data_IF_856145463789
#
_entry.id   IF_856145463789
#
_cell.length_a   1.000
_cell.length_b   1.000
_cell.length_c   1.000
_cell.angle_alpha   90.00
_cell.angle_beta   90.00
_cell.angle_gamma   90.00
#
_symmetry.space_group_name_H-M   'P 1'
#
loop_
_entity.id
_entity.type
_entity.pdbx_description
1 polymer ?
#
# COMPACT_ATOMS: atom_id res chain seq x y z
N UNK A 1 -4.74 10.93 -10.11
CA UNK A 1 -5.24 9.64 -9.82
C UNK A 1 -6.57 9.55 -9.68
N UNK A 2 -7.46 9.20 -10.83
CA UNK A 2 -8.51 9.07 -11.16
C UNK A 2 -8.47 7.35 -11.46
N UNK A 3 -9.86 6.97 -11.05
CA UNK A 3 -10.40 5.41 -11.28
C UNK A 3 -10.22 5.63 -12.76
N UNK A 4 -10.05 4.28 -13.27
CA UNK A 4 -8.81 3.59 -14.55
C UNK A 4 -7.91 4.05 -15.53
N UNK A 5 -7.41 5.53 -14.35
CA UNK A 5 -6.30 5.64 -14.59
C UNK A 5 -5.14 4.40 -14.63
N UNK A 6 -4.23 4.18 -14.96
CA UNK A 6 -2.81 3.35 -14.96
C UNK A 6 -2.45 3.67 -13.20
N UNK A 7 -2.04 3.34 -12.22
CA UNK A 7 -1.22 3.43 -11.16
C UNK A 7 0.60 3.66 -11.61
N UNK A 8 0.51 5.11 -10.53
CA UNK A 8 2.12 5.28 -11.08
C UNK A 8 3.26 4.31 -10.46
N UNK A 9 4.24 3.69 -10.94
CA UNK A 9 5.06 3.30 -10.89
C UNK A 9 5.97 3.86 -9.65
N UNK A 10 6.71 3.67 -8.66
CA UNK A 10 7.84 4.54 -8.27
C UNK A 10 8.33 3.03 -6.94
N UNK A 11 9.74 3.68 -6.64
CA UNK A 11 10.68 2.71 -6.08
C UNK A 11 11.05 3.33 -4.27
N UNK A 12 9.83 2.75 -3.65
CA UNK A 12 10.07 2.96 -1.98
C UNK A 12 11.18 1.94 -1.25
N UNK A 13 11.70 2.42 -0.33
CA UNK A 13 12.43 2.18 0.48
C UNK A 13 11.56 1.03 1.68
N UNK A 14 11.98 -0.64 1.08
CA UNK A 14 11.20 -1.59 1.93
C UNK A 14 11.41 -1.54 3.40
N UNK A 15 11.30 -1.14 4.81
CA UNK A 15 11.21 -1.06 5.87
C UNK A 15 11.38 -2.56 6.68
N UNK A 16 10.00 -3.23 6.19
CA UNK A 16 9.53 -4.44 6.53
C UNK A 16 8.64 -5.50 5.66
N UNK A 17 8.48 -6.77 5.77
CA UNK A 17 7.75 -7.16 4.68
C UNK A 17 8.22 -8.24 3.97
N UNK A 18 7.91 -8.36 2.49
CA UNK A 18 8.65 -9.44 1.94
C UNK A 18 9.22 -9.25 1.09
N UNK A 19 9.70 -7.85 0.81
CA UNK A 19 10.75 -6.91 -0.19
C UNK A 19 11.48 -6.50 1.33
N UNK A 20 11.82 -6.64 2.52
CA UNK A 20 12.47 -5.84 3.22
C UNK A 20 13.92 -5.61 2.53
N UNK A 21 14.66 -4.40 2.83
CA UNK A 21 15.92 -3.93 2.21
C UNK A 21 16.02 -3.58 0.61
N UNK A 22 14.88 -3.88 0.22
CA UNK A 22 15.00 -3.37 -1.45
C UNK A 22 14.50 -2.19 -1.46
N UNK A 23 14.26 -1.71 -2.41
CA UNK A 23 13.78 -0.68 -3.42
C UNK A 23 12.33 -0.77 -4.56
N UNK A 24 11.99 -2.49 -4.32
CA UNK A 24 10.96 -2.50 -5.38
C UNK A 24 9.61 -2.16 -5.73
N UNK A 25 9.69 -1.81 -6.96
CA UNK A 25 8.32 -0.99 -7.12
C UNK A 25 6.87 -2.17 -6.61
N UNK A 26 5.73 -1.52 -6.14
CA UNK A 26 4.64 -2.11 -5.67
C UNK A 26 3.70 -2.63 -7.28
N UNK A 27 3.82 -1.31 -7.90
CA UNK A 27 3.12 -1.89 -9.19
C UNK A 27 3.47 -2.60 -10.14
N UNK A 28 5.10 -2.28 -10.05
CA UNK A 28 5.85 -3.16 -11.12
C UNK A 28 6.14 -5.01 -11.01
N UNK A 29 6.20 -4.74 -9.87
CA UNK A 29 6.46 -6.27 -8.99
C UNK A 29 4.75 -7.15 -9.18
N UNK A 30 4.26 -6.28 -8.55
CA UNK A 30 2.62 -6.92 -8.54
C UNK A 30 1.59 -6.14 -9.26
N UNK A 31 1.87 -5.90 -10.19
CA UNK A 31 0.72 -5.24 -11.09
C UNK A 31 -0.08 -5.78 -11.95
N UNK A 32 0.16 -7.15 -11.55
CA UNK A 32 -0.69 -8.32 -12.37
C UNK A 32 -1.52 -8.49 -11.58
N UNK A 33 -1.62 -8.26 -9.96
CA UNK A 33 -2.70 -9.03 -9.01
C UNK A 33 -3.37 -7.32 -8.46
N UNK A 34 -4.73 -7.83 -7.37
CA UNK A 34 -5.27 -6.88 -6.74
C UNK A 34 -3.52 -6.26 -5.61
N UNK A 35 -3.66 -4.75 -5.74
CA UNK A 35 -2.97 -4.44 -4.82
C UNK A 35 -3.84 -3.21 -4.01
N UNK A 36 -3.30 -2.82 -2.95
CA UNK A 36 -3.82 -1.72 -1.74
C UNK A 36 -2.37 -0.88 -1.94
N UNK A 37 -2.38 0.35 -2.20
CA UNK A 37 -1.32 1.43 -1.87
C UNK A 37 -2.04 2.33 -0.86
N UNK A 38 -1.53 2.19 0.99
CA UNK A 38 -2.43 2.47 1.50
C UNK A 38 -1.04 3.52 2.00
N UNK A 39 -1.25 4.97 1.72
CA UNK A 39 -0.30 6.37 2.08
C UNK A 39 -0.77 7.33 2.83
N UNK A 40 0.37 7.35 3.71
CA UNK A 40 0.30 8.44 4.98
C UNK A 40 1.36 9.64 4.74
N UNK A 41 0.68 11.01 4.89
CA UNK A 41 1.31 12.08 5.14
C UNK A 41 1.99 12.50 6.23
N UNK A 42 1.87 13.80 6.24
CA UNK A 42 2.69 14.82 7.17
C UNK A 42 2.35 14.76 8.76
N UNK A 43 0.98 14.14 8.94
CA UNK A 43 0.04 14.03 9.45
C UNK A 43 -0.22 12.45 10.16
N UNK A 44 0.96 11.99 10.67
CA UNK A 44 0.12 10.61 10.85
C UNK A 44 -0.21 10.13 12.16
N UNK A 45 -1.48 9.42 12.08
CA UNK A 45 -2.35 9.20 13.43
C UNK A 45 -1.51 7.59 13.84
N UNK A 46 -0.73 7.29 14.27
CA UNK A 46 -0.42 5.83 14.52
C UNK A 46 -1.29 4.44 15.21
N UNK A 47 -2.47 5.18 15.96
CA UNK A 47 -3.25 4.02 16.65
C UNK A 47 -4.37 3.93 15.37
N UNK A 48 -4.85 5.11 14.41
CA UNK A 48 -5.59 4.68 13.31
C UNK A 48 -4.43 4.00 12.65
N UNK A 49 -3.50 4.14 11.78
CA UNK A 49 -2.65 3.42 10.78
C UNK A 49 -2.36 1.90 11.53
N UNK A 50 -2.20 1.92 12.28
CA UNK A 50 -1.60 0.41 13.16
C UNK A 50 -3.43 -0.60 13.04
N UNK A 51 -4.59 -0.06 13.39
CA UNK A 51 -5.78 -0.56 13.06
C UNK A 51 -6.17 -0.98 11.63
N UNK A 52 -5.52 0.30 10.58
CA UNK A 52 -5.96 -0.09 9.45
C UNK A 52 -4.88 -1.08 9.13
N UNK A 53 -3.47 -1.80 9.55
CA UNK A 53 -2.68 -2.88 8.62
C UNK A 53 -2.71 -3.63 9.36
N UNK A 54 -3.32 -4.23 10.60
CA UNK A 54 -3.98 -5.12 11.39
C UNK A 54 -5.27 -5.84 10.43
N UNK A 55 -6.16 -4.63 9.93
CA UNK A 55 -7.13 -5.23 8.80
C UNK A 55 -6.71 -5.85 7.78
N UNK A 56 -5.63 -4.84 6.86
CA UNK A 56 -5.05 -5.13 5.56
C UNK A 56 -4.40 -6.47 5.44
N UNK A 57 -3.55 -6.82 6.98
CA UNK A 57 -3.08 -8.01 6.80
C UNK A 57 -4.04 -9.06 6.85
N UNK A 58 -5.24 -9.15 7.86
CA UNK A 58 -5.79 -10.02 7.33
C UNK A 58 -6.59 -10.16 5.90
N UNK A 59 -6.95 -8.84 5.64
CA UNK A 59 -7.32 -9.14 4.16
C UNK A 59 -6.35 -9.86 3.08
N UNK A 60 -5.13 -9.56 3.32
CA UNK A 60 -4.25 -10.45 2.15
C UNK A 60 -3.78 -11.36 2.74
N UNK A 61 -4.08 -12.11 4.14
CA UNK A 61 -4.07 -13.27 4.19
C UNK A 61 -5.20 -14.42 3.91
N UNK A 62 -6.60 -14.25 3.99
CA UNK A 62 -7.78 -14.31 3.22
C UNK A 62 -7.75 -14.37 1.49
N UNK A 63 -6.95 -13.20 1.35
CA UNK A 63 -6.53 -13.30 -0.60
C UNK A 63 -5.15 -14.00 -0.99
N UNK A 64 -4.21 -14.23 -0.31
CA UNK A 64 -2.98 -14.68 -0.31
C UNK A 64 -2.45 -13.94 -1.12
N UNK A 65 -2.08 -15.15 -2.39
CA UNK A 65 -1.10 -14.51 -3.07
C UNK A 65 -1.79 -13.37 -4.20
N UNK A 66 -2.90 -13.29 -4.28
CA UNK A 66 -3.83 -12.71 -5.10
C UNK A 66 -4.04 -11.06 -4.80
N UNK A 67 -3.64 -11.07 -3.42
CA UNK A 67 -3.81 -9.19 -2.75
C UNK A 67 -2.62 -8.97 -2.65
N UNK A 68 -2.09 -7.89 -2.77
CA UNK A 68 -0.61 -7.40 -2.31
C UNK A 68 -0.66 -5.90 -1.22
N UNK A 69 -0.18 -5.89 -0.07
CA UNK A 69 -0.53 -4.99 0.47
C UNK A 69 0.59 -4.10 1.06
N UNK A 70 0.71 -3.21 0.67
CA UNK A 70 2.01 -1.61 0.62
C UNK A 70 1.18 -0.49 1.53
N UNK A 71 2.26 -0.54 2.44
CA UNK A 71 1.51 0.76 3.12
C UNK A 71 2.96 1.50 3.22
N UNK A 72 2.65 2.72 3.12
CA UNK A 72 3.62 3.52 2.15
C UNK A 72 3.62 5.41 3.71
N UNK A 73 4.37 5.49 3.83
CA UNK A 73 4.92 6.60 4.79
C UNK A 73 5.91 7.34 3.51
N UNK A 74 5.03 8.78 3.88
CA UNK A 74 5.81 9.87 3.15
C UNK A 74 5.82 11.32 3.66
N UNK A 75 6.23 11.60 4.75
CA UNK A 75 6.51 12.28 6.00
C UNK A 75 7.41 12.86 6.22
N UNK A 76 7.37 14.28 4.97
CA UNK A 76 8.62 14.96 5.22
C UNK A 76 9.43 15.69 6.38
N UNK A 77 8.65 15.88 7.41
CA UNK A 77 9.35 16.40 8.68
C UNK A 77 9.61 15.91 9.47
N UNK A 78 11.12 16.41 9.66
CA UNK A 78 12.37 15.66 10.53
C UNK A 78 12.27 13.86 9.50
N UNK A 79 12.26 14.12 8.19
CA UNK A 79 13.07 13.18 7.67
C UNK A 79 14.72 12.45 7.65
N UNK A 80 14.58 11.42 8.60
CA UNK A 80 15.90 10.36 8.85
C UNK A 80 15.32 8.82 8.56
N UNK A 81 16.30 8.57 7.34
CA UNK A 81 16.28 7.72 6.91
C UNK A 81 16.50 6.45 8.00
N UNK A 82 17.06 6.56 8.56
CA UNK A 82 17.51 5.25 9.38
C UNK A 82 16.35 4.62 10.70
N UNK A 83 16.24 6.23 11.17
CA UNK A 83 15.09 6.23 12.32
C UNK A 83 13.62 5.69 11.49
N UNK A 84 13.41 6.02 10.48
CA UNK A 84 11.89 5.45 9.55
C UNK A 84 12.14 4.18 9.55
N UNK A 85 13.19 3.44 9.30
CA UNK A 85 13.02 2.48 8.86
C UNK A 85 12.96 1.41 10.00
N UNK A 86 13.41 2.09 11.51
CA UNK A 86 13.63 1.08 12.30
C UNK A 86 12.01 1.27 12.88
N UNK A 87 11.53 2.40 13.24
CA UNK A 87 10.13 2.60 13.05
C UNK A 87 9.10 1.85 12.48
N UNK A 88 9.14 1.25 11.45
CA UNK A 88 8.38 1.00 10.11
C UNK A 88 8.91 -1.01 10.65
N UNK A 89 10.12 -1.17 11.24
CA UNK A 89 10.31 -2.65 11.15
C UNK A 89 9.66 -2.56 12.36
N UNK A 90 10.07 -2.17 13.72
CA UNK A 90 9.37 -2.10 15.03
C UNK A 90 7.73 -2.16 15.38
N UNK A 91 7.30 -1.58 13.90
CA UNK A 91 5.24 -1.70 13.81
C UNK A 91 5.46 -2.78 13.30
N UNK A 92 5.94 -3.23 12.06
CA UNK A 92 5.72 -4.50 11.10
C UNK A 92 5.95 -6.14 12.60
N UNK A 93 6.91 -5.71 13.59
CA UNK A 93 7.31 -6.86 14.80
C UNK A 93 5.96 -6.46 15.91
N UNK A 94 5.88 -5.67 15.92
CA UNK A 94 4.52 -5.45 17.10
C UNK A 94 3.25 -5.96 16.98
N UNK A 95 2.82 -5.60 15.19
CA UNK A 95 1.51 -6.16 14.81
C UNK A 95 1.94 -7.75 14.36
N UNK A 96 2.75 -8.23 14.65
CA UNK A 96 3.05 -9.75 13.62
C UNK A 96 2.62 -9.53 12.32
N UNK A 97 2.93 -8.60 11.39
CA UNK A 97 2.62 -8.65 10.06
C UNK A 97 3.65 -9.54 9.12
N UNK A 98 2.87 -9.92 7.95
CA UNK A 98 4.03 -11.02 7.23
C UNK A 98 3.78 -10.73 5.98
N UNK A 99 2.91 -10.51 5.55
CA UNK A 99 1.90 -10.21 4.03
C UNK A 99 2.05 -8.69 3.59
N UNK A 100 2.03 -7.67 4.55
CA UNK A 100 1.90 -6.63 3.90
C UNK A 100 3.25 -5.72 4.28
N UNK A 101 3.69 -5.22 3.62
CA UNK A 101 4.80 -4.68 3.21
C UNK A 101 4.63 -3.20 3.85
N UNK A 102 5.47 -2.69 5.25
CA UNK A 102 5.78 -1.14 5.25
C UNK A 102 6.85 -0.90 4.35
N UNK A 103 6.82 0.90 3.81
CA UNK A 103 7.66 1.01 3.13
C UNK A 103 7.26 2.32 3.52
N UNK A 104 8.36 3.27 2.95
CA UNK A 104 8.95 5.02 2.70
C UNK A 104 9.00 5.59 1.82
N UNK A 105 8.58 6.90 2.14
CA UNK A 105 9.45 7.55 0.58
C UNK A 105 10.00 8.85 1.56
N UNK A 106 10.94 9.57 1.30
CA UNK A 106 11.53 10.86 1.84
C UNK A 106 10.66 11.82 1.57
N UNK A 107 9.70 11.96 1.25
CA UNK A 107 8.54 12.94 0.64
C UNK A 107 7.54 12.25 -0.43
N UNK A 108 6.35 12.66 -0.56
CA UNK A 108 5.43 12.65 -1.51
C UNK A 108 6.12 12.89 -2.60
N UNK A 109 6.63 14.32 -2.48
CA UNK A 109 7.18 15.20 -3.60
C UNK A 109 8.42 14.88 -4.48
N UNK A 110 9.04 13.33 -3.54
CA UNK A 110 10.76 13.08 -4.02
C UNK A 110 10.91 12.58 -5.47
N UNK A 111 11.68 13.05 -6.07
CA UNK A 111 12.13 12.31 -7.34
C UNK A 111 13.12 10.96 -7.70
N UNK A 112 13.65 11.24 -6.56
CA UNK A 112 14.60 10.21 -6.55
C UNK A 112 13.99 8.39 -6.50
N UNK A 113 13.08 8.41 -5.30
CA UNK A 113 11.95 7.41 -5.43
C UNK A 113 10.71 7.39 -6.53
N UNK A 114 10.78 8.82 -7.58
CA UNK A 114 9.51 8.29 -8.16
C UNK A 114 8.45 8.68 -7.42
N UNK A 115 8.22 9.05 -6.34
CA UNK A 115 7.00 9.33 -5.25
C UNK A 115 5.88 10.16 -5.80
N UNK A 116 6.58 11.41 -6.59
CA UNK A 116 5.94 12.34 -7.38
C UNK A 116 5.35 12.30 -8.18
N UNK A 117 5.22 11.49 -9.01
CA UNK A 117 4.43 10.80 -9.74
C UNK A 117 3.02 10.38 -9.29
N UNK A 118 3.21 9.99 -8.45
CA UNK A 118 1.55 9.53 -7.80
C UNK A 118 0.81 10.46 -7.29
N UNK A 119 1.32 12.07 -7.26
CA UNK A 119 0.64 13.39 -6.46
C UNK A 119 -0.26 13.06 -5.32
N UNK A 120 0.28 12.40 -4.74
CA UNK A 120 -0.44 12.20 -3.02
C UNK A 120 -0.35 13.49 -3.02
N UNK A 121 -1.57 13.83 -1.81
CA UNK A 121 -1.55 15.21 -1.12
C UNK A 121 -1.28 14.72 0.16
N UNK A 122 -0.05 15.45 1.13
CA UNK A 122 0.86 15.12 2.40
C UNK A 122 0.17 15.20 3.43
N UNK A 123 -1.12 16.47 2.53
CA UNK A 123 -1.94 16.82 3.98
C UNK A 123 -2.86 16.26 4.69
N UNK A 124 -3.50 15.58 3.32
CA UNK A 124 -4.45 14.50 4.20
C UNK A 124 -4.56 13.66 5.37
N UNK A 125 -5.13 12.88 5.83
CA UNK A 125 -4.50 11.53 6.83
C UNK A 125 -4.37 10.13 6.14
N UNK A 126 -4.90 10.07 5.28
CA UNK A 126 -4.52 9.20 4.24
C UNK A 126 -5.12 8.86 2.65
N UNK A 127 -4.67 7.89 2.06
CA UNK A 127 -5.10 8.02 0.46
C UNK A 127 -4.97 6.59 0.54
N UNK A 128 -6.57 5.75 0.41
CA UNK A 128 -6.10 4.35 -0.13
C UNK A 128 -6.21 4.19 -1.76
N UNK A 129 -5.34 3.74 -2.71
CA UNK A 129 -5.62 3.35 -3.81
C UNK A 129 -5.81 2.09 -3.49
N UNK A 130 -6.92 1.00 -4.83
CA UNK A 130 -7.09 -0.30 -4.77
C UNK A 130 -7.07 0.00 -6.69
N UNK A 131 -5.71 -0.99 -6.91
CA UNK A 131 -5.86 -1.18 -8.33
C UNK A 131 -5.58 -2.73 -8.82
N UNK A 132 -6.07 -3.15 -9.84
CA UNK A 132 -6.17 -4.25 -10.68
C UNK A 132 -5.42 -4.30 -11.72
N UNK A 133 -4.10 -5.13 -12.44
CA UNK A 133 -3.67 -5.34 -13.33
C UNK A 133 -3.06 -3.61 -13.98
N UNK A 134 -2.36 -2.91 -12.58
CA UNK A 134 -1.83 -1.55 -12.55
C UNK A 134 -3.08 -0.50 -12.80
N UNK A 135 -4.21 -1.24 -12.98
CA UNK A 135 -5.42 0.08 -13.28
C UNK A 135 -5.97 0.39 -12.02
N UNK A 136 -6.46 1.47 -11.27
CA UNK A 136 -6.73 2.16 -10.58
C UNK A 136 -8.10 2.05 -10.45
N UNK A 137 -8.64 0.63 -9.39
CA UNK A 137 -10.70 0.33 -9.38
C UNK A 137 -10.94 0.87 -7.93
N UNK A 138 -10.53 1.50 -7.30
CA UNK A 138 -11.17 2.53 -6.32
C UNK A 138 -10.04 3.28 -5.86
N UNK A 139 -10.64 4.56 -5.23
CA UNK A 139 -9.55 5.73 -4.52
C UNK A 139 -10.35 6.04 -3.52
N UNK A 140 -9.80 6.25 -1.91
CA UNK A 140 -10.73 6.81 -1.00
C UNK A 140 -9.36 7.79 -0.19
N UNK A 141 -9.93 8.43 0.52
CA UNK A 141 -9.23 9.74 0.75
C UNK A 141 -10.08 9.91 2.31
N UNK A 142 -8.79 10.09 3.48
CA UNK A 142 -9.21 10.16 5.13
C UNK A 142 -10.28 9.36 5.32
N UNK A 143 -10.06 7.75 5.14
CA UNK A 143 -11.13 6.79 5.35
C UNK A 143 -10.24 6.47 7.45
N UNK A 144 -11.43 6.46 8.60
CA UNK A 144 -11.14 6.22 9.61
C UNK A 144 -11.42 4.41 9.93
N UNK A 145 -10.45 3.89 10.45
CA UNK A 145 -10.56 2.68 10.67
C UNK A 145 -11.65 2.13 11.24
N UNK A 146 -13.10 2.39 10.85
CA UNK A 146 -14.30 1.95 11.61
C UNK A 146 -14.59 0.31 10.71
N UNK A 147 -15.72 -0.25 11.55
CA UNK A 147 -16.36 -1.53 10.98
C UNK A 147 -16.83 -1.17 9.72
N UNK A 148 -17.42 -0.29 9.56
CA UNK A 148 -18.28 0.23 8.12
C UNK A 148 -17.10 0.20 7.04
N UNK A 149 -16.15 0.66 7.32
CA UNK A 149 -15.12 1.11 6.41
C UNK A 149 -14.14 0.25 6.22
N UNK A 150 -14.08 -0.73 6.91
CA UNK A 150 -13.35 -2.19 6.78
C UNK A 150 -14.41 -3.29 5.73
N UNK A 151 -15.53 -2.95 6.14
CA UNK A 151 -16.66 -3.75 5.62
C UNK A 151 -16.77 -2.80 3.89
N UNK A 152 -16.45 -1.89 3.77
CA UNK A 152 -16.78 -0.93 2.59
C UNK A 152 -15.02 -1.66 1.57
N UNK A 153 -14.04 -1.53 1.93
CA UNK A 153 -12.82 -1.86 1.58
C UNK A 153 -12.86 -3.64 1.55
N UNK A 154 -13.35 -4.08 2.07
CA UNK A 154 -13.17 -5.58 2.00
C UNK A 154 -14.52 -5.93 0.38
N UNK A 155 -15.58 -5.25 0.31
CA UNK A 155 -16.88 -5.24 -0.86
C UNK A 155 -16.09 -4.53 -2.12
N UNK A 156 -15.15 -4.21 -1.86
CA UNK A 156 -14.01 -2.97 -3.11
C UNK A 156 -13.21 -4.41 -3.48
N UNK A 157 -12.75 -4.94 -2.60
CA UNK A 157 -11.77 -5.93 -3.06
C UNK A 157 -12.21 -7.07 -3.74
N UNK A 158 -13.85 -7.54 -3.21
CA UNK A 158 -14.47 -8.40 -3.74
C UNK A 158 -14.85 -8.09 -5.49
N UNK A 159 -15.24 -6.92 -5.23
CA UNK A 159 -15.70 -6.44 -6.76
C UNK A 159 -14.83 -6.69 -7.81
N UNK A 160 -13.78 -6.47 -7.60
CA UNK A 160 -12.16 -5.98 -8.10
C UNK A 160 -11.61 -7.57 -9.14
N UNK A 161 -12.61 -8.93 -7.86
CA UNK A 161 -12.31 -10.11 -8.33
C UNK A 161 -13.14 -9.97 -9.98
N UNK A 162 -12.36 -10.62 -11.54
CA UNK A 162 -12.39 -10.98 -12.67
C UNK A 162 -12.94 -12.38 -12.60
N UNK A 163 -13.33 -12.90 -14.00
CA UNK A 163 -13.67 -14.18 -14.05
C UNK A 163 -12.30 -15.52 -13.96
N UNK A 164 -11.35 -14.98 -14.28
CA UNK A 164 -10.11 -15.65 -14.79
C UNK A 164 -9.22 -15.10 -13.43
N UNK A 165 -9.71 -14.54 -11.98
CA UNK A 165 -8.62 -14.27 -10.87
C UNK A 165 -8.00 -15.37 -10.26
N UNK A 166 -8.25 -16.20 -10.53
CA UNK A 166 -7.91 -17.79 -9.73
C UNK A 166 -7.02 -18.52 -10.71
N UNK A 167 -7.19 -18.31 -12.26
CA UNK A 167 -6.31 -18.70 -13.56
C UNK A 167 -4.99 -19.01 -13.24
N UNK A 168 -4.43 -19.39 -13.08
CA UNK A 168 -2.87 -19.78 -12.92
C UNK A 168 -2.37 -18.98 -14.46
N UNK A 169 -1.18 -18.50 -14.16
CA UNK A 169 -0.37 -18.04 -15.54
C UNK A 169 -0.44 -18.92 -16.51
N UNK A 170 -0.55 -18.43 -17.80
CA UNK A 170 -0.60 -19.44 -18.71
C UNK A 170 1.65 -19.90 -19.16
N UNK A 171 2.12 -20.85 -18.80
CA UNK A 171 3.17 -21.61 -19.55
C UNK A 171 3.83 -20.19 -20.73
N UNK A 172 4.65 -19.74 -20.29
CA UNK A 172 5.26 -19.04 -21.92
C UNK A 172 6.31 -20.14 -21.78
N UNK A 173 6.08 -20.85 -22.96
CA UNK A 173 7.12 -22.29 -24.39
C UNK A 173 8.08 -20.71 -25.17
#
# INVERSE_FOLDING_TARGET
LNIGEDQPSFAPYHAFGPDKGTQTCPVCKYGRYHGILYFVGNNPDWTAIKSWLQFLEKESEKREQYLKVYFVLGNDKDYNKMERQQQLEKSGNELQLKNTALTFVPSFSDKKTEAYLNKINSNVENTFIIYKHRTIADKYINLKPTPENFTMLSRALDKTQGAYFNLPEPNHE
#
